data_IF_573066711788
#
_entry.id   IF_573066711788
#
_cell.length_a   1.000
_cell.length_b   1.000
_cell.length_c   1.000
_cell.angle_alpha   90.00
_cell.angle_beta   90.00
_cell.angle_gamma   90.00
#
_symmetry.space_group_name_H-M   'P 1'
#
loop_
_entity.id
_entity.type
_entity.pdbx_description
1 polymer ?
#
# COMPACT_ATOMS: atom_id res chain seq x y z
N UNK A 1 -7.83 -63.57 -15.96
CA UNK A 1 -7.87 -63.87 -17.20
C UNK A 1 -10.35 -63.64 -17.10
N UNK A 2 -10.47 -63.61 -16.18
CA UNK A 2 -12.08 -63.17 -16.31
C UNK A 2 -12.03 -62.52 -15.74
N UNK A 3 -11.50 -61.43 -14.60
CA UNK A 3 -11.92 -59.86 -14.59
C UNK A 3 -11.43 -58.95 -15.50
N UNK A 4 -10.86 -58.80 -16.21
CA UNK A 4 -10.45 -58.36 -17.09
C UNK A 4 -11.61 -58.09 -18.46
N UNK A 5 -12.24 -58.88 -18.75
CA UNK A 5 -13.69 -59.15 -19.60
C UNK A 5 -14.94 -58.84 -19.52
N UNK A 6 -15.06 -59.30 -17.85
CA UNK A 6 -16.51 -58.65 -17.38
C UNK A 6 -16.43 -57.08 -17.08
N UNK A 7 -14.96 -56.81 -17.27
CA UNK A 7 -15.20 -55.04 -16.66
C UNK A 7 -15.10 -54.28 -18.12
N UNK A 8 -14.99 -54.59 -19.25
CA UNK A 8 -14.99 -54.34 -20.77
C UNK A 8 -16.30 -54.81 -20.83
N UNK A 9 -17.28 -55.83 -20.50
CA UNK A 9 -18.47 -55.84 -20.86
C UNK A 9 -19.60 -54.57 -20.13
N UNK A 10 -19.05 -54.57 -18.59
CA UNK A 10 -19.27 -53.15 -18.35
C UNK A 10 -18.86 -52.06 -18.92
N UNK A 11 -18.04 -51.51 -18.94
CA UNK A 11 -17.93 -50.40 -20.23
C UNK A 11 -18.13 -49.97 -20.84
N UNK A 12 -18.75 -51.32 -21.56
CA UNK A 12 -19.71 -51.03 -23.31
C UNK A 12 -21.33 -50.91 -22.93
N UNK A 13 -21.53 -51.39 -21.64
CA UNK A 13 -22.46 -51.05 -21.06
C UNK A 13 -23.31 -49.93 -20.71
N UNK A 14 -21.65 -49.64 -20.02
CA UNK A 14 -22.09 -48.05 -19.54
C UNK A 14 -21.74 -46.77 -20.47
N UNK A 15 -21.39 -47.14 -21.76
CA UNK A 15 -20.99 -46.12 -22.87
C UNK A 15 -22.75 -46.43 -23.61
N UNK A 16 -23.11 -47.59 -24.12
CA UNK A 16 -24.39 -47.66 -24.34
C UNK A 16 -25.76 -47.19 -23.80
N UNK A 17 -25.59 -46.88 -22.09
CA UNK A 17 -26.85 -46.63 -21.66
C UNK A 17 -26.32 -44.99 -21.51
N UNK A 18 -25.22 -44.53 -21.68
CA UNK A 18 -24.78 -43.28 -21.93
C UNK A 18 -25.21 -42.76 -23.40
N UNK A 19 -24.92 -43.22 -24.55
CA UNK A 19 -26.04 -42.55 -25.54
C UNK A 19 -27.85 -42.64 -25.68
N UNK A 20 -28.26 -43.74 -24.67
CA UNK A 20 -29.27 -43.48 -24.50
C UNK A 20 -29.77 -42.22 -23.26
N UNK A 21 -28.84 -41.50 -23.08
CA UNK A 21 -29.30 -40.14 -22.72
C UNK A 21 -29.21 -40.51 -20.63
N UNK A 22 -28.66 -41.56 -20.13
CA UNK A 22 -28.68 -41.79 -18.52
C UNK A 22 -27.41 -41.19 -18.35
N UNK A 23 -27.99 -40.44 -17.37
CA UNK A 23 -26.68 -39.90 -16.07
C UNK A 23 -25.73 -41.07 -15.83
N UNK A 24 -24.91 -40.22 -15.17
CA UNK A 24 -23.36 -41.21 -14.52
C UNK A 24 -24.26 -41.76 -13.19
N UNK A 25 -25.29 -41.10 -12.62
CA UNK A 25 -25.94 -41.94 -11.36
C UNK A 25 -26.91 -42.56 -11.72
N UNK A 26 -27.34 -42.82 -12.65
CA UNK A 26 -28.25 -44.03 -12.81
C UNK A 26 -27.63 -45.11 -13.80
N UNK A 27 -26.76 -45.08 -14.33
CA UNK A 27 -25.59 -45.71 -14.80
C UNK A 27 -25.13 -46.22 -13.88
N UNK A 28 -24.60 -45.86 -12.76
CA UNK A 28 -24.42 -46.52 -11.82
C UNK A 28 -25.50 -47.34 -10.88
N UNK A 29 -26.56 -47.13 -10.36
CA UNK A 29 -27.46 -47.43 -10.11
C UNK A 29 -27.88 -48.88 -10.84
N UNK A 30 -27.58 -48.47 -12.62
CA UNK A 30 -28.08 -49.56 -13.38
C UNK A 30 -27.10 -50.91 -12.95
N UNK A 31 -26.07 -50.71 -13.63
CA UNK A 31 -24.85 -51.57 -13.33
C UNK A 31 -24.35 -52.00 -12.09
N UNK A 32 -25.05 -51.04 -10.86
CA UNK A 32 -24.15 -51.61 -9.56
C UNK A 32 -22.84 -51.42 -9.40
N UNK A 33 -22.31 -50.44 -10.25
CA UNK A 33 -21.00 -49.61 -10.16
C UNK A 33 -20.64 -48.52 -9.56
N UNK A 34 -19.79 -47.93 -8.51
CA UNK A 34 -19.74 -46.93 -7.85
C UNK A 34 -19.60 -45.63 -9.24
N UNK A 35 -19.95 -44.36 -9.02
CA UNK A 35 -20.24 -43.49 -9.54
C UNK A 35 -19.06 -42.77 -9.79
N UNK A 36 -17.87 -43.16 -9.17
CA UNK A 36 -16.75 -42.15 -9.77
C UNK A 36 -15.77 -43.51 -10.37
N UNK A 37 -16.09 -44.65 -10.37
CA UNK A 37 -15.71 -45.74 -11.28
C UNK A 37 -16.46 -45.67 -12.98
N UNK A 38 -17.78 -45.44 -12.99
CA UNK A 38 -18.15 -44.70 -14.26
C UNK A 38 -17.81 -43.82 -14.72
N UNK A 39 -17.65 -42.93 -13.99
CA UNK A 39 -16.98 -41.32 -14.59
C UNK A 39 -15.76 -41.60 -15.13
N UNK A 40 -14.91 -42.78 -14.50
CA UNK A 40 -13.61 -43.02 -14.98
C UNK A 40 -13.46 -43.67 -16.23
N UNK A 41 -14.88 -44.14 -16.28
CA UNK A 41 -14.44 -45.09 -17.63
C UNK A 41 -15.32 -44.79 -18.73
N UNK A 42 -16.40 -43.69 -18.73
CA UNK A 42 -16.99 -42.93 -19.62
C UNK A 42 -16.80 -41.54 -19.94
N UNK A 43 -16.12 -40.82 -18.82
CA UNK A 43 -15.98 -39.62 -18.64
C UNK A 43 -17.22 -39.09 -17.90
N UNK A 44 -18.13 -37.61 -18.20
CA UNK A 44 -19.13 -37.16 -17.80
C UNK A 44 -20.24 -37.43 -18.84
N UNK A 45 -21.61 -37.74 -18.98
CA UNK A 45 -22.12 -38.21 -19.53
C UNK A 45 -23.25 -37.02 -19.65
N UNK A 46 -22.56 -35.75 -19.74
CA UNK A 46 -23.07 -34.51 -20.35
C UNK A 46 -21.40 -34.05 -20.49
N UNK A 47 -21.31 -34.65 -21.91
CA UNK A 47 -20.33 -33.53 -22.82
C UNK A 47 -20.94 -32.64 -22.97
N UNK A 48 -20.97 -31.99 -22.43
CA UNK A 48 -21.94 -30.30 -22.21
C UNK A 48 -20.70 -29.65 -23.05
N UNK A 49 -20.75 -29.18 -24.28
CA UNK A 49 -19.89 -28.25 -24.99
C UNK A 49 -20.73 -27.05 -24.86
N UNK A 50 -20.72 -26.69 -23.46
CA UNK A 50 -20.84 -25.17 -23.69
C UNK A 50 -19.91 -24.39 -23.93
N UNK A 51 -20.31 -23.24 -25.26
CA UNK A 51 -19.03 -22.05 -25.70
C UNK A 51 -19.98 -21.34 -24.75
N UNK A 52 -19.46 -21.16 -24.36
CA UNK A 52 -19.21 -19.42 -23.49
C UNK A 52 -18.80 -18.33 -23.91
N UNK A 53 -19.57 -17.16 -25.02
CA UNK A 53 -19.50 -16.23 -25.20
C UNK A 53 -19.86 -14.97 -25.24
N UNK A 54 -18.75 -14.17 -24.46
CA UNK A 54 -19.79 -12.49 -24.34
C UNK A 54 -20.28 -11.73 -25.15
N UNK A 55 -21.38 -11.52 -24.84
CA UNK A 55 -22.17 -10.80 -26.31
C UNK A 55 -21.93 -8.89 -25.05
N UNK A 56 -21.62 -8.12 -25.81
CA UNK A 56 -21.80 -6.75 -25.55
C UNK A 56 -23.32 -6.03 -25.81
N UNK A 57 -24.06 -5.88 -25.39
CA UNK A 57 -25.73 -5.08 -25.14
C UNK A 57 -25.11 -3.54 -25.17
N UNK A 58 -25.92 -2.96 -25.72
CA UNK A 58 -25.71 -1.60 -25.47
C UNK A 58 -26.68 -0.99 -24.24
N UNK A 59 -26.27 -0.49 -23.07
CA UNK A 59 -26.99 0.23 -22.67
C UNK A 59 -28.07 1.54 -22.39
N UNK A 60 -28.79 1.66 -22.90
CA UNK A 60 -29.92 2.93 -23.17
C UNK A 60 -30.06 3.68 -21.80
N UNK A 61 -30.30 4.83 -22.16
CA UNK A 61 -31.02 6.08 -21.27
C UNK A 61 -32.43 5.41 -21.56
N UNK A 62 -33.21 6.33 -20.60
CA UNK A 62 -34.90 6.90 -20.72
C UNK A 62 -34.91 7.55 -22.20
N UNK A 63 -34.12 8.43 -22.82
CA UNK A 63 -34.09 8.99 -24.00
C UNK A 63 -33.74 8.18 -25.11
N UNK A 64 -33.21 6.74 -25.27
CA UNK A 64 -32.63 5.55 -25.67
C UNK A 64 -31.30 5.63 -26.31
N UNK A 65 -30.58 7.20 -25.71
CA UNK A 65 -29.50 6.75 -25.99
C UNK A 65 -28.29 6.02 -25.27
N UNK A 66 -26.78 5.21 -26.15
CA UNK A 66 -26.12 4.81 -25.81
C UNK A 66 -25.22 5.32 -24.24
N UNK A 67 -25.51 4.46 -23.47
CA UNK A 67 -24.92 4.99 -22.26
C UNK A 67 -23.40 4.31 -21.50
N UNK A 68 -23.36 3.20 -22.43
CA UNK A 68 -22.43 2.28 -21.92
C UNK A 68 -22.69 1.00 -22.34
N UNK A 69 -21.61 -0.34 -22.54
CA UNK A 69 -21.92 -1.70 -22.60
C UNK A 69 -22.50 -2.58 -22.13
N UNK A 70 -23.02 -3.18 -21.35
CA UNK A 70 -23.10 -4.68 -20.91
C UNK A 70 -22.65 -5.80 -20.81
N UNK A 71 -21.92 -6.55 -20.20
CA UNK A 71 -21.14 -7.63 -20.89
C UNK A 71 -22.37 -8.78 -20.35
N UNK A 72 -23.16 -9.47 -21.62
CA UNK A 72 -24.11 -10.55 -21.92
C UNK A 72 -23.46 -11.62 -21.55
N UNK A 73 -23.28 -13.01 -20.30
CA UNK A 73 -22.43 -13.99 -20.44
C UNK A 73 -24.29 -14.91 -21.54
N UNK A 74 -23.17 -15.24 -22.41
CA UNK A 74 -24.37 -16.30 -23.29
C UNK A 74 -23.68 -17.46 -23.08
N UNK A 75 -24.58 -18.33 -23.01
CA UNK A 75 -24.36 -20.02 -22.78
C UNK A 75 -25.01 -20.79 -23.97
N UNK A 76 -24.23 -21.31 -24.69
CA UNK A 76 -25.23 -22.20 -25.85
C UNK A 76 -25.24 -23.54 -25.08
N UNK A 77 -26.42 -24.26 -25.11
CA UNK A 77 -26.43 -25.35 -24.80
C UNK A 77 -27.08 -26.27 -25.78
N UNK A 78 -26.51 -27.27 -25.70
CA UNK A 78 -27.21 -28.18 -26.87
C UNK A 78 -28.77 -28.49 -26.71
N UNK A 79 -29.57 -29.12 -28.00
CA UNK A 79 -30.36 -29.11 -27.93
C UNK A 79 -31.71 -29.61 -26.35
N UNK A 80 -30.96 -30.18 -25.55
CA UNK A 80 -31.66 -30.92 -24.39
C UNK A 80 -31.44 -29.71 -23.31
N UNK A 81 -31.35 -28.40 -23.80
CA UNK A 81 -31.06 -27.12 -22.53
C UNK A 81 -32.33 -26.38 -22.38
N UNK A 82 -33.86 -27.04 -22.79
CA UNK A 82 -34.65 -25.95 -22.96
C UNK A 82 -35.59 -25.61 -21.53
N UNK A 83 -35.14 -26.75 -20.94
CA UNK A 83 -36.03 -26.78 -19.45
C UNK A 83 -35.06 -25.64 -18.66
N UNK A 84 -33.56 -25.66 -19.12
CA UNK A 84 -33.13 -24.57 -18.36
C UNK A 84 -33.27 -23.13 -18.69
N UNK A 85 -33.23 -22.86 -20.32
CA UNK A 85 -33.41 -21.72 -20.90
C UNK A 85 -34.76 -20.94 -19.98
N UNK A 86 -36.20 -22.00 -20.57
CA UNK A 86 -37.59 -21.49 -19.74
C UNK A 86 -36.99 -21.15 -18.34
N UNK A 87 -35.98 -21.68 -17.47
CA UNK A 87 -36.32 -21.70 -16.01
C UNK A 87 -35.27 -20.10 -15.95
N UNK A 88 -34.40 -20.24 -16.94
CA UNK A 88 -33.55 -18.68 -16.97
C UNK A 88 -34.76 -17.47 -17.40
N UNK A 89 -35.76 -17.94 -18.69
CA UNK A 89 -36.52 -16.97 -18.85
C UNK A 89 -37.63 -16.76 -17.95
N UNK A 90 -38.11 -17.73 -16.58
CA UNK A 90 -38.71 -17.08 -15.66
C UNK A 90 -37.98 -16.42 -14.95
N UNK A 91 -36.67 -16.60 -14.47
CA UNK A 91 -35.62 -15.62 -13.51
C UNK A 91 -36.47 -14.12 -13.96
N UNK A 92 -37.18 -13.35 -13.31
CA UNK A 92 -36.98 -11.90 -13.61
C UNK A 92 -35.89 -11.02 -13.72
N UNK A 93 -35.81 -10.25 -15.11
CA UNK A 93 -34.36 -9.47 -15.17
C UNK A 93 -34.11 -8.88 -14.06
N UNK A 94 -32.69 -9.39 -13.70
CA UNK A 94 -32.28 -8.09 -12.36
C UNK A 94 -32.03 -6.73 -12.96
N UNK A 95 -33.32 -5.95 -12.35
CA UNK A 95 -33.41 -4.61 -12.76
C UNK A 95 -32.30 -4.28 -11.90
N UNK A 96 -30.69 -3.71 -12.58
CA UNK A 96 -29.73 -3.33 -11.93
C UNK A 96 -30.79 -1.31 -11.94
N UNK A 97 -30.76 -1.27 -10.43
CA UNK A 97 -31.05 0.62 -10.42
C UNK A 97 -30.31 1.24 -11.70
N UNK A 98 -31.04 2.06 -12.30
CA UNK A 98 -29.98 3.00 -12.96
C UNK A 98 -28.90 3.66 -12.28
N UNK A 99 -27.51 3.39 -12.75
CA UNK A 99 -26.76 4.39 -12.38
C UNK A 99 -27.04 5.44 -11.79
N UNK A 100 -27.23 5.69 -10.74
CA UNK A 100 -27.29 7.10 -9.90
C UNK A 100 -25.93 7.95 -10.68
N UNK A 101 -26.60 9.61 -10.96
CA UNK A 101 -25.59 10.31 -11.21
C UNK A 101 -24.80 10.52 -10.07
N UNK A 102 -23.49 10.10 -9.67
CA UNK A 102 -22.45 10.40 -8.75
C UNK A 102 -22.56 12.17 -9.02
N UNK A 103 -23.07 12.82 -8.50
CA UNK A 103 -22.93 14.13 -7.94
C UNK A 103 -21.18 14.12 -7.74
N UNK A 104 -20.72 14.66 -8.35
CA UNK A 104 -19.28 15.60 -8.29
C UNK A 104 -19.46 16.88 -7.60
N UNK A 105 -18.85 16.77 -6.53
CA UNK A 105 -18.89 18.06 -5.37
C UNK A 105 -17.29 17.94 -5.71
N UNK A 106 -16.80 19.48 -5.39
CA UNK A 106 -15.41 20.17 -5.82
C UNK A 106 -15.56 20.21 -4.55
N UNK A 107 -14.68 19.24 -3.31
CA UNK A 107 -14.39 19.48 -2.40
C UNK A 107 -12.67 19.87 -2.67
N UNK A 108 -12.42 20.80 -1.65
CA UNK A 108 -11.02 21.41 -1.77
C UNK A 108 -10.11 20.23 -0.94
N UNK A 109 -9.47 19.30 -2.00
CA UNK A 109 -8.42 18.49 -1.38
C UNK A 109 -7.57 19.52 -0.74
N UNK A 110 -7.19 18.41 0.64
CA UNK A 110 -5.86 19.11 1.47
C UNK A 110 -4.89 17.89 1.35
N UNK A 111 -3.73 18.28 1.46
CA UNK A 111 -2.27 17.71 1.36
C UNK A 111 -1.68 17.89 2.76
N UNK A 112 -0.88 16.54 2.81
CA UNK A 112 -0.01 16.25 3.33
C UNK A 112 1.49 15.49 2.99
N UNK A 113 2.41 15.98 2.41
CA UNK A 113 3.77 15.49 2.09
C UNK A 113 4.20 14.91 2.77
N UNK A 114 4.61 13.29 2.82
CA UNK A 114 5.18 12.59 4.17
C UNK A 114 6.68 11.77 3.21
N UNK A 115 7.86 12.49 3.71
CA UNK A 115 9.21 12.22 3.04
C UNK A 115 9.99 11.63 4.58
N UNK A 116 10.85 10.49 4.19
CA UNK A 116 11.84 9.65 5.23
C UNK A 116 12.86 9.54 4.72
N UNK A 117 13.78 8.57 5.55
CA UNK A 117 14.69 8.02 5.41
C UNK A 117 15.66 8.94 4.76
N UNK A 118 16.08 10.03 4.66
CA UNK A 118 16.93 10.96 3.87
C UNK A 118 18.34 10.94 4.28
N UNK A 119 18.27 10.22 5.67
CA UNK A 119 19.83 10.00 5.95
C UNK A 119 21.17 10.83 5.50
N UNK A 120 20.82 12.25 5.77
CA UNK A 120 21.73 13.28 5.32
C UNK A 120 23.37 12.85 5.87
N UNK A 121 24.65 12.74 5.16
CA UNK A 121 24.81 13.54 4.38
C UNK A 121 24.42 12.28 2.53
N UNK A 122 24.14 11.26 3.28
CA UNK A 122 24.02 10.41 1.68
C UNK A 122 22.19 11.09 1.19
N UNK A 123 21.89 12.16 1.12
CA UNK A 123 20.30 12.19 0.56
C UNK A 123 20.63 11.99 -0.91
N UNK A 124 19.35 11.38 -1.68
CA UNK A 124 19.44 11.25 -2.80
C UNK A 124 18.91 12.47 -3.45
N UNK A 125 20.06 13.39 -4.03
CA UNK A 125 19.33 15.25 -4.61
C UNK A 125 18.29 15.35 -5.11
N UNK A 126 17.94 13.95 -6.42
CA UNK A 126 16.66 14.73 -7.56
C UNK A 126 15.64 13.85 -6.64
N UNK A 127 15.66 12.81 -5.61
CA UNK A 127 14.49 12.64 -4.73
C UNK A 127 14.04 14.25 -3.82
N UNK A 128 14.49 14.73 -3.08
CA UNK A 128 14.44 16.60 -2.78
C UNK A 128 14.48 17.40 -3.24
N UNK A 129 14.70 17.37 -4.75
CA UNK A 129 14.47 18.41 -5.42
C UNK A 129 13.19 18.52 -5.83
N UNK A 130 12.74 17.15 -6.67
CA UNK A 130 11.18 16.54 -6.75
C UNK A 130 10.72 17.29 -5.54
N UNK A 131 10.95 16.90 -4.47
CA UNK A 131 9.79 17.12 -3.52
C UNK A 131 10.19 18.42 -2.90
N UNK A 132 10.70 19.23 -3.10
CA UNK A 132 10.37 20.83 -2.95
C UNK A 132 9.62 20.92 -4.10
N UNK A 133 9.75 20.72 -5.30
CA UNK A 133 8.82 21.23 -5.94
C UNK A 133 7.34 20.78 -5.90
N UNK A 134 7.33 19.37 -5.68
CA UNK A 134 6.00 18.94 -5.44
C UNK A 134 5.36 19.75 -4.18
N UNK A 135 6.46 19.91 -2.82
CA UNK A 135 5.48 21.32 -2.00
C UNK A 135 5.54 22.33 -2.50
N UNK A 136 5.80 23.09 -3.76
CA UNK A 136 5.96 24.18 -3.61
C UNK A 136 4.40 24.37 -4.59
N UNK A 137 4.44 23.40 -5.13
CA UNK A 137 2.75 23.37 -6.13
C UNK A 137 1.67 22.42 -5.48
N UNK A 138 1.81 21.64 -4.76
CA UNK A 138 0.27 21.45 -3.26
C UNK A 138 0.32 22.14 -2.61
N UNK A 139 1.24 23.25 -2.22
CA UNK A 139 1.35 23.80 -1.12
C UNK A 139 0.50 23.10 0.44
N UNK A 140 0.69 21.98 0.91
CA UNK A 140 0.58 21.87 1.41
C UNK A 140 0.08 22.06 3.15
N UNK A 141 -1.09 21.41 3.66
CA UNK A 141 -1.07 22.07 4.92
C UNK A 141 0.15 21.27 6.04
N UNK A 142 0.64 20.00 5.57
CA UNK A 142 1.42 19.45 6.52
C UNK A 142 2.61 18.86 5.71
N UNK A 143 3.91 19.04 6.14
CA UNK A 143 4.92 18.61 5.40
C UNK A 143 5.89 17.60 6.71
N UNK A 144 6.12 16.00 6.52
CA UNK A 144 5.99 15.37 7.77
C UNK A 144 7.36 14.64 7.49
N UNK A 145 8.55 14.98 8.27
CA UNK A 145 9.64 13.96 7.73
C UNK A 145 9.96 12.81 8.67
N UNK A 146 9.52 11.97 8.06
CA UNK A 146 9.11 10.52 9.08
C UNK A 146 10.51 9.86 8.97
N UNK A 147 11.07 10.67 9.89
CA UNK A 147 11.83 10.10 10.73
C UNK A 147 13.79 9.62 9.83
N UNK A 148 14.48 9.55 10.58
CA UNK A 148 15.68 8.80 9.97
C UNK A 148 16.08 10.21 8.67
N UNK A 149 16.08 11.27 9.52
CA UNK A 149 16.90 12.82 8.61
C UNK A 149 18.31 12.54 8.29
N UNK A 150 18.56 12.46 9.87
CA UNK A 150 20.16 12.25 10.12
C UNK A 150 20.61 10.57 10.04
N UNK A 151 21.39 10.40 9.48
CA UNK A 151 22.03 8.63 9.42
C UNK A 151 22.89 8.70 10.75
N UNK A 152 23.63 9.56 11.73
CA UNK A 152 24.41 9.76 12.79
C UNK A 152 25.52 8.58 12.54
N UNK A 153 25.95 8.41 11.59
CA UNK A 153 27.18 7.72 10.81
C UNK A 153 28.53 7.70 11.74
N UNK A 154 28.58 8.84 12.36
CA UNK A 154 29.76 9.03 13.14
C UNK A 154 29.73 8.72 14.51
N UNK A 155 28.28 8.78 15.28
CA UNK A 155 28.12 7.75 16.71
C UNK A 155 27.75 6.40 16.52
N UNK A 156 27.35 6.03 15.20
CA UNK A 156 26.67 4.64 14.69
C UNK A 156 27.82 3.59 15.62
N UNK A 157 26.60 2.92 16.24
CA UNK A 157 27.52 1.26 16.96
C UNK A 157 27.59 0.20 16.13
N UNK A 158 26.84 0.51 14.85
CA UNK A 158 27.42 -0.91 13.52
C UNK A 158 28.81 -0.56 13.45
N UNK A 159 29.29 -1.67 13.06
CA UNK A 159 30.88 -2.39 11.92
C UNK A 159 30.40 -0.94 11.20
N UNK A 160 31.86 0.30 10.78
CA UNK A 160 32.07 0.84 9.61
C UNK A 160 32.99 0.23 8.85
N UNK A 161 32.89 0.65 7.71
CA UNK A 161 33.99 0.66 6.27
C UNK A 161 34.94 1.78 7.04
N UNK A 162 36.47 1.26 7.42
CA UNK A 162 37.17 2.53 7.53
C UNK A 162 37.76 3.53 6.73
N UNK A 163 37.03 3.38 5.71
CA UNK A 163 37.71 4.30 4.66
C UNK A 163 36.35 5.44 3.75
N UNK A 164 35.06 5.00 4.59
CA UNK A 164 34.20 6.25 5.10
C UNK A 164 34.28 6.93 6.22
N UNK A 165 34.42 8.24 5.44
CA UNK A 165 34.34 9.78 6.40
C UNK A 165 33.42 10.39 6.49
N UNK A 166 32.09 9.74 6.94
CA UNK A 166 31.24 11.07 7.23
C UNK A 166 30.93 11.57 8.68
N UNK A 167 31.63 13.04 9.22
CA UNK A 167 31.14 13.75 9.80
C UNK A 167 30.32 14.01 9.88
N UNK A 168 30.02 13.84 11.49
CA UNK A 168 28.58 14.30 12.08
C UNK A 168 28.62 15.56 11.10
N UNK A 169 29.13 17.11 11.25
CA UNK A 169 29.33 18.10 11.57
C UNK A 169 28.66 18.60 9.36
N UNK A 170 28.80 17.52 8.62
CA UNK A 170 28.29 17.64 7.33
C UNK A 170 27.16 16.97 7.75
N UNK A 171 26.89 16.14 8.11
CA UNK A 171 24.96 15.91 8.10
C UNK A 171 24.48 16.67 8.88
N UNK A 172 24.94 17.53 9.44
CA UNK A 172 23.96 18.44 10.57
C UNK A 172 24.31 19.89 9.17
N UNK A 173 24.93 19.95 8.70
CA UNK A 173 25.18 21.36 7.87
C UNK A 173 24.26 21.00 6.30
N UNK A 174 24.26 19.73 5.79
CA UNK A 174 23.36 19.73 4.92
C UNK A 174 21.93 19.60 5.40
N UNK A 175 21.47 19.25 6.45
CA UNK A 175 20.28 18.92 7.12
C UNK A 175 19.80 20.57 7.18
N UNK A 176 20.89 21.17 7.79
CA UNK A 176 20.05 22.51 8.04
C UNK A 176 20.02 23.61 6.41
N UNK A 177 20.35 23.61 5.83
CA UNK A 177 20.57 23.47 3.99
C UNK A 177 18.94 23.32 3.85
N UNK A 178 18.80 22.15 3.79
CA UNK A 178 17.29 21.47 3.99
C UNK A 178 16.18 22.21 4.29
N UNK A 179 16.29 22.14 5.37
CA UNK A 179 14.86 22.39 6.30
C UNK A 179 14.99 24.48 6.06
N UNK A 180 16.26 25.18 5.62
CA UNK A 180 16.27 26.27 5.17
C UNK A 180 15.48 26.74 4.16
N UNK A 181 15.45 25.48 3.05
CA UNK A 181 14.90 25.45 1.80
C UNK A 181 13.53 25.47 1.78
N UNK A 182 13.52 24.73 2.68
CA UNK A 182 11.96 23.88 2.97
C UNK A 182 10.71 25.08 3.43
N UNK A 183 11.63 25.62 4.29
CA UNK A 183 11.05 26.48 5.48
C UNK A 183 11.02 27.98 4.07
N UNK A 184 12.07 27.97 3.30
CA UNK A 184 11.36 29.14 2.18
C UNK A 184 10.53 28.99 1.49
N UNK A 185 10.41 28.01 1.32
CA UNK A 185 9.14 27.28 0.22
C UNK A 185 7.64 27.44 1.05
N UNK A 186 8.10 27.08 2.16
CA UNK A 186 6.43 26.60 2.69
C UNK A 186 5.93 27.85 4.14
N UNK A 187 7.05 28.54 3.94
CA UNK A 187 6.06 29.81 5.43
C UNK A 187 5.22 30.79 4.55
N UNK A 188 5.43 31.32 3.11
CA UNK A 188 4.27 31.62 2.80
C UNK A 188 2.76 31.02 2.44
N UNK A 189 2.51 29.91 3.00
CA UNK A 189 1.65 28.88 2.90
C UNK A 189 1.17 28.27 4.11
N UNK A 190 1.92 28.89 4.94
CA UNK A 190 1.73 28.44 6.98
C UNK A 190 1.80 26.99 6.72
N UNK A 191 2.54 26.30 5.97
CA UNK A 191 2.28 24.54 6.04
C UNK A 191 2.99 24.58 7.53
N UNK A 192 2.57 23.40 7.83
CA UNK A 192 3.05 22.75 9.12
C UNK A 192 3.99 21.71 9.06
N UNK A 193 5.17 21.69 9.53
CA UNK A 193 6.27 20.99 9.47
C UNK A 193 6.66 19.87 10.73
N UNK A 194 6.66 18.76 10.77
CA UNK A 194 6.84 17.93 11.40
C UNK A 194 8.17 16.80 11.25
N UNK A 195 8.66 16.47 12.20
CA UNK A 195 9.73 15.29 12.34
C UNK A 195 9.29 14.36 13.12
N UNK A 196 9.13 13.08 12.65
CA UNK A 196 8.88 11.82 13.82
C UNK A 196 10.01 11.24 14.31
N UNK A 197 10.31 11.13 15.34
CA UNK A 197 10.93 10.04 16.30
C UNK A 197 11.31 9.29 15.55
N UNK A 198 12.67 8.52 15.21
CA UNK A 198 13.10 6.86 14.49
C UNK A 198 14.47 6.42 15.60
N UNK A 199 14.78 5.21 14.73
CA UNK A 199 15.78 4.44 15.58
C UNK A 199 17.45 5.23 14.81
N UNK A 200 17.51 6.24 14.38
CA UNK A 200 18.87 6.83 13.46
C UNK A 200 18.52 8.19 14.20
N UNK A 201 17.15 9.15 14.04
CA UNK A 201 17.40 10.64 14.45
C UNK A 201 15.91 10.52 15.50
N UNK A 202 16.10 11.73 16.44
CA UNK A 202 15.16 12.29 16.94
C UNK A 202 15.28 12.48 18.20
N UNK A 203 14.34 12.16 19.34
CA UNK A 203 14.54 12.41 20.68
C UNK A 203 14.44 10.57 21.51
N UNK A 204 13.99 9.67 20.72
CA UNK A 204 14.01 8.42 21.13
C UNK A 204 15.09 7.52 21.71
N UNK A 205 14.67 6.75 23.25
CA UNK A 205 15.62 6.51 24.13
C UNK A 205 16.56 5.71 22.74
N UNK A 206 15.86 5.15 21.69
CA UNK A 206 16.82 3.76 21.22
C UNK A 206 17.08 4.51 19.72
N UNK A 207 16.83 5.65 19.43
CA UNK A 207 17.67 6.64 18.61
C UNK A 207 19.15 6.72 18.87
N UNK A 208 20.17 6.96 18.09
CA UNK A 208 21.40 6.57 17.95
C UNK A 208 21.97 7.71 19.02
N UNK A 209 21.24 8.93 18.75
CA UNK A 209 22.10 9.84 19.64
C UNK A 209 21.79 9.62 21.22
N UNK A 210 20.87 9.31 21.67
CA UNK A 210 20.85 8.43 22.98
C UNK A 210 21.88 7.47 23.44
N UNK A 211 21.71 6.60 22.81
CA UNK A 211 22.39 5.55 23.03
C UNK A 211 23.85 6.20 23.27
N UNK A 212 24.32 6.84 22.18
CA UNK A 212 25.95 7.33 22.67
C UNK A 212 26.17 8.09 23.65
N UNK A 213 24.99 9.55 24.11
CA UNK A 213 25.23 9.53 25.27
C UNK A 213 25.10 9.03 26.07
N UNK A 214 24.64 7.88 26.53
CA UNK A 214 24.41 6.75 27.71
C UNK A 214 25.60 5.80 27.56
N UNK A 215 25.87 5.75 26.37
CA UNK A 215 27.18 4.57 26.59
C UNK A 215 28.39 5.89 26.98
N UNK A 216 28.45 7.26 26.69
CA UNK A 216 29.75 8.10 26.89
C UNK A 216 29.66 8.98 28.14
N UNK A 217 28.50 8.92 28.96
CA UNK A 217 28.03 9.90 30.23
C UNK A 217 26.89 9.05 30.90
N UNK A 218 26.90 7.88 31.13
CA UNK A 218 26.78 6.62 31.64
C UNK A 218 25.16 7.17 32.58
N UNK A 219 24.65 6.96 33.52
CA UNK A 219 23.44 7.43 34.40
C UNK A 219 23.26 9.20 34.52
N UNK A 220 24.30 9.64 34.25
CA UNK A 220 24.02 11.32 33.99
C UNK A 220 23.40 11.40 33.13
N UNK A 221 23.22 10.42 31.90
CA UNK A 221 22.16 10.96 30.75
C UNK A 221 20.83 11.07 31.21
N UNK A 222 20.30 10.34 32.64
CA UNK A 222 19.31 10.30 33.06
C UNK A 222 18.87 11.45 33.68
N UNK A 223 19.64 12.05 33.69
CA UNK A 223 19.29 13.91 34.65
C UNK A 223 18.50 14.67 33.53
N UNK A 224 17.21 14.94 34.13
CA UNK A 224 16.49 16.42 33.16
C UNK A 224 17.07 17.19 32.73
N UNK A 225 17.96 18.06 32.89
CA UNK A 225 18.57 18.89 32.83
C UNK A 225 19.86 18.95 31.82
N UNK A 226 20.22 17.19 31.63
CA UNK A 226 21.02 17.12 30.85
C UNK A 226 19.94 16.51 29.67
N UNK A 227 19.14 15.40 29.86
CA UNK A 227 18.50 15.17 28.72
C UNK A 227 17.76 16.74 27.45
N UNK A 228 17.52 17.67 28.60
CA UNK A 228 16.78 19.16 28.43
C UNK A 228 18.24 20.05 27.30
N UNK A 229 19.52 19.56 27.81
CA UNK A 229 20.45 20.64 27.16
C UNK A 229 20.85 19.85 26.26
N UNK A 230 20.93 18.34 26.03
CA UNK A 230 21.05 17.96 24.91
C UNK A 230 20.30 16.91 24.07
N UNK A 231 18.94 17.27 24.43
CA UNK A 231 17.54 17.26 23.46
C UNK A 231 18.15 17.51 22.29
N UNK A 232 17.71 16.26 21.30
CA UNK A 232 18.14 16.21 19.72
C UNK A 232 17.99 17.58 18.90
N UNK A 233 16.41 17.80 19.06
CA UNK A 233 16.35 19.71 18.86
C UNK A 233 17.07 20.79 19.27
N UNK A 234 17.91 20.68 20.40
CA UNK A 234 18.82 21.79 20.59
C UNK A 234 19.90 21.27 20.30
N UNK A 235 20.28 20.39 19.83
CA UNK A 235 21.66 20.03 19.38
C UNK A 235 21.96 20.13 17.31
N UNK A 236 20.60 19.46 17.22
CA UNK A 236 20.63 19.12 15.76
C UNK A 236 19.54 20.04 14.83
N UNK A 237 19.15 20.75 15.69
CA UNK A 237 18.37 21.85 14.79
C UNK A 237 19.08 23.23 14.81
N UNK A 238 18.49 23.89 13.48
CA UNK A 238 18.92 25.30 13.30
C UNK A 238 18.38 26.00 14.00
N UNK A 239 18.78 27.24 14.35
CA UNK A 239 18.29 28.68 14.96
C UNK A 239 16.52 28.57 15.08
N UNK A 240 16.40 28.50 16.42
CA UNK A 240 14.31 28.38 16.55
C UNK A 240 13.78 29.76 16.12
N UNK A 241 14.34 30.97 15.92
CA UNK A 241 14.05 32.05 15.33
C UNK A 241 13.37 32.25 13.86
N UNK A 242 13.44 30.99 13.07
CA UNK A 242 12.94 30.51 11.98
C UNK A 242 12.43 29.24 11.31
N UNK A 243 13.43 28.06 12.56
CA UNK A 243 12.74 26.67 11.98
C UNK A 243 11.99 26.69 12.89
N UNK A 244 10.28 25.90 12.26
CA UNK A 244 9.61 25.57 12.91
C UNK A 244 9.14 24.36 13.12
N UNK A 245 10.17 23.62 12.99
CA UNK A 245 9.49 21.97 12.37
C UNK A 245 9.60 21.81 14.08
N UNK A 246 8.57 20.59 14.39
CA UNK A 246 8.26 20.34 15.54
C UNK A 246 8.79 18.91 15.87
N UNK A 247 9.08 17.95 16.53
CA UNK A 247 9.62 16.94 16.84
C UNK A 247 8.40 16.49 17.29
N UNK A 248 8.06 15.06 17.30
CA UNK A 248 6.78 14.37 17.75
C UNK A 248 7.00 13.09 17.44
N UNK A 249 6.11 11.83 18.27
CA UNK A 249 6.34 10.59 18.28
C UNK A 249 5.44 9.86 16.69
N UNK A 250 4.85 10.66 16.78
CA UNK A 250 3.86 10.21 15.41
C UNK A 250 2.56 11.69 15.55
N UNK A 251 2.57 11.51 13.70
CA UNK A 251 1.58 12.54 13.09
C UNK A 251 0.18 11.93 13.04
N UNK A 252 -0.99 12.43 13.68
CA UNK A 252 -2.37 11.92 13.40
C UNK A 252 -2.83 12.62 12.04
N UNK A 253 -3.26 12.50 11.30
CA UNK A 253 -3.82 13.13 9.99
C UNK A 253 -5.62 13.19 10.53
N UNK A 254 -5.89 14.63 9.65
CA UNK A 254 -8.19 14.95 9.98
C UNK A 254 -8.45 13.35 10.12
N UNK A 255 -8.04 12.47 9.05
CA UNK A 255 -8.46 10.84 8.66
C UNK A 255 -8.12 9.92 9.34
N UNK A 256 -7.63 9.86 10.97
CA UNK A 256 -7.41 9.17 11.96
C UNK A 256 -6.18 8.41 11.49
N UNK A 257 -5.37 8.76 10.52
CA UNK A 257 -4.26 8.06 9.70
C UNK A 257 -3.13 8.22 10.53
N UNK A 258 -2.27 7.23 10.80
CA UNK A 258 -1.11 7.52 11.69
C UNK A 258 0.28 7.70 11.32
N UNK A 259 0.94 8.78 10.90
CA UNK A 259 2.73 8.62 10.22
C UNK A 259 3.47 8.98 11.35
N UNK A 260 3.72 7.66 11.32
CA UNK A 260 5.52 7.40 12.21
C UNK A 260 6.69 6.97 11.31
N UNK A 261 7.88 6.90 11.75
CA UNK A 261 8.84 6.40 11.38
C UNK A 261 8.50 4.67 11.14
N UNK A 262 7.96 3.87 12.17
CA UNK A 262 7.85 2.14 12.00
C UNK A 262 9.25 2.01 13.11
N UNK A 263 8.77 0.60 13.28
CA UNK A 263 10.03 -0.14 13.82
C UNK A 263 10.13 -1.62 12.96
N UNK A 264 8.76 -2.31 12.49
CA UNK A 264 8.84 -3.54 11.81
C UNK A 264 9.21 -3.50 10.92
N UNK A 265 10.19 -4.60 10.57
CA UNK A 265 11.07 -5.19 9.23
C UNK A 265 10.25 -6.30 8.79
N UNK A 266 9.89 -6.79 7.97
CA UNK A 266 9.48 -7.85 6.93
C UNK A 266 10.40 -7.97 5.95
N UNK A 267 10.63 -8.83 5.20
CA UNK A 267 11.53 -9.26 3.72
C UNK A 267 10.41 -8.54 2.50
N UNK A 268 9.11 -8.68 2.89
CA UNK A 268 8.39 -8.43 1.41
C UNK A 268 7.18 -7.37 1.55
N UNK A 269 7.17 -6.30 0.63
CA UNK A 269 6.44 -4.60 0.70
C UNK A 269 4.95 -5.31 1.35
N UNK A 270 4.89 -4.06 2.17
CA UNK A 270 3.37 -3.93 2.59
C UNK A 270 3.30 -4.92 4.00
N UNK A 271 3.89 -5.45 4.03
CA UNK A 271 4.40 -6.80 5.40
C UNK A 271 4.89 -5.98 6.60
N UNK A 272 5.35 -5.32 6.45
CA UNK A 272 5.74 -4.23 7.76
C UNK A 272 4.62 -3.24 8.11
N UNK A 273 4.19 -2.69 7.08
CA UNK A 273 3.15 -1.71 7.48
C UNK A 273 1.90 -2.40 8.12
N UNK A 274 2.01 -4.18 8.05
CA UNK A 274 0.88 -5.12 8.70
C UNK A 274 1.09 -5.06 9.94
N UNK A 275 2.43 -5.28 10.17
CA UNK A 275 3.21 -5.65 11.50
C UNK A 275 3.21 -3.99 12.53
N UNK A 276 3.16 -2.70 11.81
CA UNK A 276 2.69 -1.63 12.58
C UNK A 276 1.75 -1.43 12.86
N UNK A 277 0.37 -1.93 11.54
CA UNK A 277 -1.28 -1.64 12.38
C UNK A 277 -1.58 -2.56 12.95
N UNK A 278 -1.08 -3.77 13.21
CA UNK A 278 -1.43 -4.78 14.96
C UNK A 278 -0.76 -4.04 15.80
N UNK A 279 0.09 -3.70 15.68
CA UNK A 279 0.34 -2.69 16.87
C UNK A 279 -0.89 -1.44 17.58
N UNK A 280 -1.82 -1.18 16.38
CA UNK A 280 -1.87 0.34 16.68
C UNK A 280 -3.64 0.34 16.25
N UNK A 281 -3.96 -0.68 15.43
CA UNK A 281 -4.72 -1.07 14.67
C UNK A 281 -5.63 0.35 14.00
N UNK A 282 -4.74 1.08 13.51
CA UNK A 282 -5.66 2.46 12.75
C UNK A 282 -4.59 2.16 11.37
N UNK A 283 -5.27 3.11 10.36
CA UNK A 283 -4.32 2.77 8.81
C UNK A 283 -3.00 4.02 9.47
N UNK A 284 -2.38 3.69 8.44
CA UNK A 284 -0.81 3.73 8.87
C UNK A 284 0.08 4.44 7.86
N UNK A 285 1.18 5.14 8.01
CA UNK A 285 2.23 5.46 7.03
C UNK A 285 3.35 4.76 7.60
N UNK A 286 4.48 4.35 7.25
CA UNK A 286 5.36 3.95 7.98
C UNK A 286 6.73 4.26 6.80
N UNK A 287 7.70 4.07 7.60
CA UNK A 287 9.14 4.55 6.60
C UNK A 287 10.16 3.50 7.14
N UNK A 288 10.91 3.67 7.38
CA UNK A 288 12.18 2.83 7.66
C UNK A 288 12.53 1.75 7.18
N UNK A 289 11.74 0.82 5.82
CA UNK A 289 11.95 -0.22 5.49
C UNK A 289 12.57 0.00 4.37
N UNK A 290 12.33 1.32 4.07
CA UNK A 290 13.07 1.96 2.39
C UNK A 290 12.26 1.50 0.91
N UNK A 291 10.93 1.27 1.11
CA UNK A 291 10.45 1.08 0.21
C UNK A 291 9.09 1.18 0.17
N UNK A 292 8.48 0.79 -1.11
CA UNK A 292 6.75 1.03 -1.51
C UNK A 292 6.17 0.29 -0.81
N UNK A 293 5.40 0.35 -0.75
CA UNK A 293 4.06 -0.93 -0.17
C UNK A 293 2.70 -0.87 0.74
N UNK A 294 2.06 -1.07 0.19
CA UNK A 294 0.54 -0.89 0.68
C UNK A 294 -0.35 -1.89 0.88
N UNK A 295 -1.13 -2.13 1.65
CA UNK A 295 -2.02 -3.48 2.41
C UNK A 295 -3.46 -2.29 2.85
N UNK A 296 -4.20 -3.48 3.20
CA UNK A 296 -5.53 -3.24 3.56
C UNK A 296 -6.14 -4.40 4.23
N UNK A 297 -6.48 -4.12 5.30
CA UNK A 297 -7.02 -4.93 6.56
C UNK A 297 -8.64 -4.57 6.76
N UNK A 298 -9.60 -5.54 6.42
CA UNK A 298 -10.83 -5.11 6.42
C UNK A 298 -11.22 -5.83 7.53
N UNK A 299 -11.68 -5.20 8.66
CA UNK A 299 -12.47 -5.82 9.70
C UNK A 299 -14.30 -5.40 9.58
N UNK A 300 -14.74 -6.13 9.75
CA UNK A 300 -16.43 -6.84 9.17
C UNK A 300 -17.02 -6.41 10.43
N UNK A 301 -18.64 -5.77 9.99
CA UNK A 301 -18.67 -5.90 10.99
C UNK A 301 -20.11 -6.86 12.14
N UNK A 302 -19.65 -6.44 13.05
CA UNK A 302 -19.97 -7.46 14.33
C UNK A 302 -20.94 -7.08 15.51
N UNK A 303 -21.83 -7.24 15.34
CA UNK A 303 -23.03 -6.36 16.33
C UNK A 303 -23.17 -5.54 16.11
N UNK A 304 -23.19 -3.95 16.64
CA UNK A 304 -23.30 -2.69 16.66
C UNK A 304 -22.21 -2.12 16.19
N UNK A 305 -20.90 -3.11 15.90
CA UNK A 305 -19.52 -2.67 15.05
C UNK A 305 -19.68 -2.47 13.88
N UNK A 306 -19.85 -1.39 12.94
CA UNK A 306 -19.63 -1.12 11.82
C UNK A 306 -18.53 -1.62 11.18
N UNK A 307 -18.46 -2.02 9.85
CA UNK A 307 -17.39 -2.26 8.73
C UNK A 307 -16.42 -1.37 9.30
N UNK A 308 -14.94 -1.45 9.18
CA UNK A 308 -14.34 -0.76 8.73
C UNK A 308 -13.05 -1.20 8.14
N UNK A 309 -12.24 -0.84 7.25
CA UNK A 309 -11.05 -1.14 5.93
C UNK A 309 -9.86 -0.20 6.89
N UNK A 310 -8.64 -0.33 7.38
CA UNK A 310 -7.74 0.19 7.42
C UNK A 310 -6.93 0.21 6.09
N UNK A 311 -5.93 1.16 5.97
CA UNK A 311 -4.93 1.11 4.77
C UNK A 311 -3.57 1.20 5.34
N UNK A 312 -2.99 0.71 5.36
CA UNK A 312 -1.44 0.56 5.93
C UNK A 312 -0.18 0.77 4.28
N UNK A 313 0.23 1.64 4.54
CA UNK A 313 1.55 2.27 3.68
C UNK A 313 2.87 1.79 4.34
N UNK A 314 4.18 1.50 3.62
CA UNK A 314 5.22 1.53 3.87
C UNK A 314 5.92 2.79 2.88
N UNK A 315 6.53 3.68 3.22
CA UNK A 315 6.68 4.61 2.52
C UNK A 315 8.87 4.48 2.05
N UNK A 316 9.00 4.91 0.90
CA UNK A 316 10.13 4.88 0.33
C UNK A 316 11.13 5.66 1.33
N UNK A 317 12.70 5.81 0.59
CA UNK A 317 13.66 6.58 1.14
C UNK A 317 13.61 7.86 0.41
N UNK A 318 14.66 8.99 0.56
CA UNK A 318 15.21 9.84 -0.04
C UNK A 318 16.63 9.69 0.35
N UNK A 319 17.01 8.69 0.63
CA UNK A 319 18.89 8.69 0.67
C UNK A 319 19.53 7.49 -0.63
N UNK A 320 20.75 7.33 -0.64
CA UNK A 320 21.46 6.53 -1.50
C UNK A 320 20.97 5.14 -1.43
N UNK A 321 20.62 4.35 -2.58
CA UNK A 321 20.33 2.87 -2.85
C UNK A 321 20.90 2.10 -2.76
N UNK A 322 22.84 2.89 -2.91
CA UNK A 322 23.48 1.63 -2.89
C UNK A 322 24.52 1.72 -1.03
N UNK A 323 24.10 1.64 -0.31
CA UNK A 323 24.99 1.91 1.19
C UNK A 323 26.13 0.88 1.18
N UNK A 324 27.35 0.92 1.78
CA UNK A 324 28.50 0.20 1.75
C UNK A 324 27.93 -1.23 2.54
N UNK A 325 27.22 -0.78 3.85
CA UNK A 325 26.49 -1.69 4.52
C UNK A 325 25.60 -2.88 4.38
N UNK A 326 25.09 -2.77 3.14
CA UNK A 326 23.73 -3.52 2.67
C UNK A 326 24.38 -3.91 1.11
N UNK A 327 23.58 -5.20 1.03
CA UNK A 327 24.33 -5.82 -0.23
C UNK A 327 23.28 -6.06 -1.12
N UNK A 328 22.68 -5.37 -2.18
CA UNK A 328 21.73 -5.81 -2.74
C UNK A 328 20.37 -5.30 -2.03
N UNK A 329 20.35 -4.12 -2.00
CA UNK A 329 18.87 -3.61 -1.23
C UNK A 329 17.59 -3.75 -2.08
N UNK A 330 16.68 -3.74 -1.63
CA UNK A 330 15.59 -3.81 -2.02
C UNK A 330 14.42 -2.41 -1.35
N UNK A 331 15.88 -1.11 -1.91
CA UNK A 331 14.95 0.16 -1.69
C UNK A 331 14.86 0.73 -2.57
N UNK A 332 14.18 1.42 -2.75
CA UNK A 332 13.50 2.67 -3.61
C UNK A 332 13.22 4.33 -3.22
N UNK A 333 14.02 4.73 -4.32
CA UNK A 333 14.25 6.70 -3.88
C UNK A 333 12.03 7.02 -4.10
N UNK A 334 11.90 7.72 -3.35
CA UNK A 334 10.35 8.50 -3.31
C UNK A 334 9.88 9.09 -2.09
N UNK A 335 8.66 9.33 -2.24
CA UNK A 335 7.69 10.31 -1.20
C UNK A 335 6.04 9.96 -1.24
N UNK A 336 5.49 10.25 -0.48
CA UNK A 336 3.95 10.61 -0.40
C UNK A 336 3.43 11.19 -0.27
N UNK A 337 2.62 11.46 -1.03
CA UNK A 337 1.15 12.67 -1.11
C UNK A 337 0.01 11.84 -0.37
N UNK A 338 -0.16 11.95 0.92
CA UNK A 338 -1.65 12.38 0.91
C UNK A 338 -2.80 12.96 1.15
N UNK A 339 -3.82 12.54 0.05
CA UNK A 339 -5.00 13.06 0.02
C UNK A 339 -5.83 13.07 0.39
N UNK A 340 -6.61 14.34 1.57
CA UNK A 340 -7.81 13.86 2.57
C UNK A 340 -8.90 15.24 2.29
N UNK A 341 -9.82 15.26 3.08
CA UNK A 341 -10.84 15.95 3.06
C UNK A 341 -10.83 16.22 4.59
N UNK A 342 -11.01 17.71 4.80
CA UNK A 342 -11.70 17.90 6.34
C UNK A 342 -12.97 17.44 6.36
N UNK A 343 -13.79 17.90 5.32
CA UNK A 343 -15.03 17.46 5.31
C UNK A 343 -15.75 16.32 6.12
N UNK A 344 -15.28 14.92 5.53
CA UNK A 344 -15.87 14.24 5.83
C UNK A 344 -14.87 13.38 6.69
N UNK A 345 -13.81 14.50 7.30
CA UNK A 345 -12.59 12.71 7.93
C UNK A 345 -11.91 11.56 7.13
N UNK A 346 -11.65 11.98 6.15
CA UNK A 346 -11.87 10.60 5.02
C UNK A 346 -10.40 10.78 4.37
N UNK A 347 -9.59 10.01 4.62
CA UNK A 347 -8.65 9.34 3.11
C UNK A 347 -8.73 9.92 1.75
N UNK A 348 -8.61 10.40 1.19
CA UNK A 348 -9.38 10.16 -0.41
C UNK A 348 -8.24 9.34 -1.06
N UNK A 349 -6.66 9.08 -0.36
CA UNK A 349 -5.73 8.71 -1.63
C UNK A 349 -4.46 8.76 -1.07
N UNK A 350 -3.55 8.29 -1.40
CA UNK A 350 -2.08 7.87 -1.21
C UNK A 350 -1.55 7.74 -2.16
N UNK A 351 -0.60 8.79 -3.03
CA UNK A 351 0.02 8.94 -3.65
C UNK A 351 1.68 8.57 -3.99
N UNK A 352 1.89 7.41 -4.15
CA UNK A 352 3.42 7.00 -4.35
C UNK A 352 4.41 7.61 -5.15
N UNK A 353 5.32 8.99 -4.75
CA UNK A 353 5.64 9.48 -6.01
C UNK A 353 6.72 8.76 -6.07
N UNK A 354 7.54 8.01 -7.01
CA UNK A 354 8.46 7.20 -7.23
C UNK A 354 9.52 8.00 -8.01
N UNK A 355 10.79 7.96 -7.93
CA UNK A 355 11.65 8.70 -8.41
C UNK A 355 12.59 7.72 -9.15
N UNK A 356 12.62 7.96 -10.16
CA UNK A 356 13.59 6.80 -11.14
C UNK A 356 14.74 7.89 -11.84
N UNK A 357 15.90 7.61 -11.01
CA UNK A 357 17.06 8.49 -11.68
C UNK A 357 16.97 10.27 -11.48
N UNK A 358 16.48 10.78 -12.41
CA UNK A 358 15.48 12.53 -12.03
C UNK A 358 14.45 12.59 -12.36
N UNK A 359 13.67 11.63 -12.65
CA UNK A 359 12.46 11.77 -13.03
C UNK A 359 11.17 11.37 -12.46
N UNK A 360 10.16 11.94 -12.03
CA UNK A 360 8.67 11.08 -11.23
C UNK A 360 7.74 11.17 -12.14
N UNK A 361 7.34 10.64 -12.02
CA UNK A 361 5.37 10.82 -12.65
C UNK A 361 4.35 11.11 -10.92
N UNK A 362 3.76 12.49 -11.07
CA UNK A 362 3.43 12.70 -9.96
C UNK A 362 1.84 12.84 -10.33
N UNK A 363 0.95 11.76 -9.83
CA UNK A 363 -0.29 11.53 -10.40
C UNK A 363 -1.28 12.99 -9.63
N UNK A 364 -0.71 12.50 -8.08
CA UNK A 364 -1.89 14.20 -7.59
C UNK A 364 -1.97 15.19 -8.30
N UNK A 365 -0.88 15.58 -9.30
CA UNK A 365 -0.23 17.15 -9.93
C UNK A 365 -0.75 16.48 -11.49
N UNK A 366 -1.20 15.47 -11.70
CA UNK A 366 -1.32 15.13 -13.50
C UNK A 366 0.42 15.71 -14.14
N UNK A 367 1.15 15.22 -13.25
CA UNK A 367 2.80 16.20 -14.09
C UNK A 367 3.77 15.22 -13.94
N UNK A 368 4.31 15.10 -14.96
CA UNK A 368 6.26 14.54 -14.84
C UNK A 368 7.08 15.90 -14.30
N UNK A 369 7.36 15.56 -13.63
CA UNK A 369 8.63 16.33 -12.90
C UNK A 369 10.42 16.12 -13.06
N UNK A 370 10.65 16.70 -13.93
CA UNK A 370 12.44 16.24 -14.43
C UNK A 370 13.51 17.31 -13.84
N UNK A 371 13.81 16.76 -13.10
CA UNK A 371 15.64 17.45 -12.26
C UNK A 371 16.70 17.68 -12.78
#
# INVERSE_FOLDING_TARGET
>A
MSNTYEKQQLIEQAKDLQSQGKTNTEISKILNVPRKTIYNWIGNSLSVTSSTYLEEEPILNEDGDVIGNALKVCRKYDADGDEVLQFLEQLAPIQYPAPTKAEVKETPNKFAVVIGDLHFADEHQPTVEIFYEVVRQTKPEQVILNGDTLDMFAISGYPKDIREKKPLDAEIKAYHKFLKILHDITEPFGTKIYETNANHSGNSQEGRWWRYLSNRIGEAASLAEIQNALSYKKVFYPDPSWCRVKLVDEVVLPTNMIVKHGTVVRKKGGQSAIGEYEKVFASTITNHVHRFGATAQRHPAVGNRKAVTYYNYENACACDLNPSYVKDPNWQNGFSIVNYSDVNEECLGVDFVAVHDNIACVNTLQKTIKV
#
